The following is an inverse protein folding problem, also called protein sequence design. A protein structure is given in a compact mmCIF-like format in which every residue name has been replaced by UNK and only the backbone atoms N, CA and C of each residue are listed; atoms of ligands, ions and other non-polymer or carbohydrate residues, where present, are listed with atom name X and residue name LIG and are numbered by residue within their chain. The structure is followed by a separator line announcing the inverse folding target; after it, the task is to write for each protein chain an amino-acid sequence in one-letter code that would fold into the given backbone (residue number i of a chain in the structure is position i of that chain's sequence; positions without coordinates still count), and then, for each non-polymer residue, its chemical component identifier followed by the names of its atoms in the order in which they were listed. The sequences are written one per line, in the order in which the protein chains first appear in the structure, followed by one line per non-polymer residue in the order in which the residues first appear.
data_IF_838624716219
#
_entry.id   IF_838624716219
#
_cell.length_a   1.000
_cell.length_b   1.000
_cell.length_c   1.000
_cell.angle_alpha   90.00
_cell.angle_beta   90.00
_cell.angle_gamma   90.00
#
_symmetry.space_group_name_H-M   'P 1'
#
loop_
_entity.id
_entity.type
_entity.pdbx_description
1 polymer ?
#
# COMPACT_ATOMS: atom_id res chain seq x y z
N UNK A 1 -3.75 -0.29 17.89
CA UNK A 1 -4.63 -0.81 16.55
C UNK A 1 -4.54 0.58 16.01
N UNK A 2 -4.33 -0.11 14.19
CA UNK A 2 -3.35 0.39 13.50
C UNK A 2 -4.41 0.44 12.08
N UNK A 3 -4.53 1.62 11.49
CA UNK A 3 -4.79 1.54 10.00
C UNK A 3 -4.61 2.53 8.85
N UNK A 4 -4.35 1.76 7.58
CA UNK A 4 -3.57 2.77 6.68
C UNK A 4 -4.40 3.39 5.78
N UNK A 5 -4.72 4.27 5.02
CA UNK A 5 -5.59 5.41 4.12
C UNK A 5 -5.01 5.45 2.88
N UNK A 6 -5.64 4.94 2.14
CA UNK A 6 -5.17 5.42 0.65
C UNK A 6 -6.09 6.45 -0.12
N UNK A 7 -5.27 7.63 -0.66
CA UNK A 7 -5.72 8.98 -1.40
C UNK A 7 -4.71 8.68 -2.81
N UNK A 8 -5.47 9.69 -3.62
CA UNK A 8 -4.96 9.60 -4.65
C UNK A 8 -3.63 10.72 -4.52
N UNK A 9 -2.26 10.44 -5.03
CA UNK A 9 -1.50 11.56 -4.39
C UNK A 9 -1.67 13.16 -5.32
N UNK A 10 -2.29 12.95 -6.48
CA UNK A 10 -2.44 14.41 -7.47
C UNK A 10 -4.04 14.79 -6.63
N UNK A 11 -5.26 14.63 -6.73
CA UNK A 11 -6.35 15.21 -6.42
C UNK A 11 -6.47 15.27 -5.07
N UNK A 12 -5.86 14.04 -3.85
CA UNK A 12 -6.30 13.97 -2.53
C UNK A 12 -7.71 12.79 -2.19
N UNK A 13 -8.42 12.69 -3.31
CA UNK A 13 -9.41 12.10 -2.59
C UNK A 13 -8.87 10.64 -2.51
N UNK A 14 -10.02 10.03 -1.64
CA UNK A 14 -10.01 8.24 -1.29
C UNK A 14 -9.92 7.99 -2.70
N UNK A 15 -8.76 6.71 -2.37
CA UNK A 15 -8.94 5.74 -3.49
C UNK A 15 -9.58 4.40 -3.45
N UNK A 16 -10.46 4.04 -3.27
CA UNK A 16 -11.32 2.47 -2.73
C UNK A 16 -11.26 1.61 -3.69
N UNK A 17 -10.64 1.97 -5.25
CA UNK A 17 -10.06 1.03 -6.18
C UNK A 17 -8.53 0.67 -6.00
N UNK A 18 -7.54 1.51 -5.43
CA UNK A 18 -6.42 0.98 -5.10
C UNK A 18 -6.11 0.20 -3.92
N UNK A 19 -7.18 0.41 -3.21
CA UNK A 19 -7.90 -0.17 -1.97
C UNK A 19 -8.22 -1.91 -1.71
N UNK A 20 -8.98 -1.85 -3.10
CA UNK A 20 -9.46 -3.43 -3.28
C UNK A 20 -8.37 -3.81 -4.12
N UNK A 21 -7.54 -3.35 -4.80
CA UNK A 21 -6.38 -4.33 -5.44
C UNK A 21 -5.57 -4.40 -4.27
N UNK A 22 -5.08 -3.32 -3.49
CA UNK A 22 -4.41 -4.29 -2.28
C UNK A 22 -4.84 -5.60 -1.49
N UNK A 23 -6.41 -5.54 -1.44
CA UNK A 23 -6.68 -6.46 -0.61
C UNK A 23 -6.67 -7.74 -1.31
N UNK A 24 -7.23 -7.60 -2.98
CA UNK A 24 -6.85 -8.92 -3.59
C UNK A 24 -6.04 -9.69 -3.83
N UNK A 25 -4.66 -8.72 -3.96
CA UNK A 25 -3.13 -9.14 -4.18
C UNK A 25 -2.90 -9.81 -2.56
N UNK A 26 -2.62 -8.92 -2.23
CA UNK A 26 -3.00 -9.79 -0.48
C UNK A 26 -3.31 -10.53 -0.16
N UNK A 27 -5.11 -11.27 -0.57
CA UNK A 27 -5.52 -12.35 -0.66
C UNK A 27 -4.82 -13.40 -1.29
N UNK A 28 -4.30 -13.44 -2.42
CA UNK A 28 -3.67 -14.13 -3.42
C UNK A 28 -2.31 -14.92 -3.06
N UNK A 29 -1.52 -13.62 -1.84
CA UNK A 29 -0.74 -14.11 -1.57
C UNK A 29 -0.73 -14.36 0.18
N UNK A 30 -2.25 -15.02 -0.20
CA UNK A 30 -2.49 -15.68 1.59
C UNK A 30 -2.38 -14.70 2.95
N UNK A 31 -2.37 -13.33 2.79
CA UNK A 31 -2.88 -12.52 3.86
C UNK A 31 -4.28 -12.14 3.62
N UNK A 32 -5.04 -11.44 4.73
CA UNK A 32 -6.86 -11.57 4.72
C UNK A 32 -6.57 -9.97 5.15
N UNK A 33 -7.02 -9.50 4.41
CA UNK A 33 -6.90 -7.85 5.15
C UNK A 33 -8.40 -7.13 4.98
N UNK A 34 -9.06 -6.21 5.59
CA UNK A 34 -10.40 -6.17 5.96
C UNK A 34 -10.36 -4.20 5.91
N UNK A 35 -11.24 -4.04 4.56
CA UNK A 35 -11.02 -2.81 4.24
C UNK A 35 -12.51 -2.43 5.01
N UNK A 36 -12.51 -1.15 5.24
CA UNK A 36 -13.93 0.20 5.83
C UNK A 36 -13.30 1.67 5.54
N UNK A 37 -14.11 2.22 6.39
CA UNK A 37 -14.34 3.73 6.24
C UNK A 37 -15.38 3.92 5.13
N UNK A 38 -15.84 5.20 5.18
CA UNK A 38 -17.31 5.79 4.57
C UNK A 38 -16.66 5.60 3.38
N UNK A 39 -15.61 5.59 2.67
CA UNK A 39 -14.92 5.42 0.91
C UNK A 39 -14.62 4.45 0.68
N UNK A 40 -14.32 3.11 1.13
CA UNK A 40 -13.55 2.30 1.55
C UNK A 40 -12.18 1.81 0.60
N UNK A 41 -11.94 3.11 1.55
CA UNK A 41 -10.22 3.28 1.13
C UNK A 41 -9.27 2.90 2.32
N UNK A 42 -9.99 2.43 3.38
CA UNK A 42 -9.18 2.35 4.37
C UNK A 42 -8.69 0.81 4.69
N UNK A 43 -7.84 0.40 5.02
CA UNK A 43 -7.49 -0.97 5.33
C UNK A 43 -6.90 -1.23 6.60
N UNK A 44 -7.49 -1.79 7.91
CA UNK A 44 -7.78 -1.83 9.25
C UNK A 44 -7.07 -3.27 9.46
N UNK A 45 -5.55 -3.18 10.47
CA UNK A 45 -5.03 -4.12 10.92
C UNK A 45 -5.64 -4.56 12.22
N UNK A 46 -5.96 -5.53 12.11
CA UNK A 46 -6.52 -6.56 13.18
C UNK A 46 -6.00 -7.92 13.56
N UNK A 47 -4.76 -7.74 14.28
CA UNK A 47 -4.32 -9.37 14.34
C UNK A 47 -4.18 -9.36 15.95
N UNK A 48 -4.30 -10.80 16.30
CA UNK A 48 -4.50 -10.99 17.87
C UNK A 48 -3.05 -10.63 18.73
N UNK A 49 -3.31 -10.16 19.92
CA UNK A 49 -2.18 -9.84 20.44
C UNK A 49 -1.02 -11.05 20.99
N UNK A 50 -1.49 -12.15 20.80
CA UNK A 50 -0.77 -13.47 21.03
C UNK A 50 0.05 -13.75 19.36
N UNK A 51 -0.27 -13.16 18.78
CA UNK A 51 0.79 -13.98 17.37
C UNK A 51 1.92 -13.81 17.64
N UNK A 52 2.56 -14.97 16.79
CA UNK A 52 4.29 -15.33 17.01
C UNK A 52 4.86 -13.66 16.05
N UNK A 53 5.97 -13.31 16.38
CA UNK A 53 6.27 -12.45 15.84
C UNK A 53 6.76 -12.80 14.33
N UNK A 54 7.34 -13.96 14.23
CA UNK A 54 7.59 -14.32 12.77
C UNK A 54 6.84 -14.44 11.78
N UNK A 55 5.58 -14.88 12.17
CA UNK A 55 4.06 -14.68 11.46
C UNK A 55 3.62 -13.11 11.22
N UNK A 56 3.71 -12.69 12.05
CA UNK A 56 3.29 -11.25 11.99
C UNK A 56 4.53 -10.22 11.33
N UNK A 57 5.64 -10.61 10.75
CA UNK A 57 6.66 -9.89 10.18
C UNK A 57 6.63 -10.52 8.80
N UNK A 58 6.46 -11.85 8.74
CA UNK A 58 5.76 -12.88 7.25
C UNK A 58 4.87 -11.80 6.70
N UNK A 59 3.55 -11.43 7.17
CA UNK A 59 2.48 -10.56 6.95
C UNK A 59 2.77 -9.51 6.27
N UNK A 60 3.86 -8.89 7.18
CA UNK A 60 4.19 -7.35 6.94
C UNK A 60 5.00 -7.23 5.53
N UNK A 61 5.22 -8.11 5.26
CA UNK A 61 6.59 -8.74 4.47
C UNK A 61 5.70 -8.65 2.94
N UNK A 62 4.53 -9.77 2.99
CA UNK A 62 3.85 -9.17 1.89
C UNK A 62 3.01 -8.56 1.78
N UNK A 63 2.84 -7.15 2.54
CA UNK A 63 2.27 -6.15 2.51
C UNK A 63 2.82 -5.36 1.78
N UNK A 64 4.57 -5.50 2.21
CA UNK A 64 5.27 -4.61 1.60
C UNK A 64 5.77 -4.74 0.33
N UNK A 65 5.66 -6.43 -0.48
CA UNK A 65 5.60 -6.33 -1.51
C UNK A 65 4.72 -6.25 -1.96
N UNK A 66 3.56 -6.32 -1.95
CA UNK A 66 1.80 -5.89 -2.60
C UNK A 66 2.22 -4.62 -2.69
N UNK A 67 2.52 -3.92 -1.84
CA UNK A 67 2.42 -2.46 -2.30
C UNK A 67 3.47 -1.67 -3.20
N UNK A 68 4.78 -2.49 -3.07
CA UNK A 68 5.79 -2.22 -3.77
C UNK A 68 5.50 -2.61 -5.27
N UNK A 69 4.71 -4.00 -5.60
CA UNK A 69 4.83 -4.24 -7.16
C UNK A 69 3.34 -3.50 -7.39
N UNK A 70 2.47 -3.20 -6.64
CA UNK A 70 1.60 -1.85 -7.27
C UNK A 70 2.30 -0.39 -7.38
N UNK A 71 2.84 0.24 -6.88
CA UNK A 71 3.45 1.39 -6.61
C UNK A 71 4.88 1.26 -7.73
N UNK A 72 5.13 0.86 -8.24
CA UNK A 72 6.24 0.17 -9.03
C UNK A 72 5.90 0.86 -10.21
N UNK A 73 6.75 1.77 -11.01
CA UNK A 73 6.40 2.93 -11.84
C UNK A 73 6.85 2.12 -13.29
N UNK A 74 7.37 0.35 -13.20
CA UNK A 74 6.61 -0.05 -14.11
C UNK A 74 5.29 -0.60 -14.64
N UNK A 75 4.48 -0.81 -13.83
CA UNK A 75 3.22 -0.61 -13.76
C UNK A 75 2.68 0.72 -14.12
N UNK A 76 3.03 1.73 -13.72
CA UNK A 76 2.36 3.07 -14.29
C UNK A 76 2.26 2.85 -15.63
N UNK A 77 3.16 2.33 -16.51
CA UNK A 77 3.58 2.78 -17.95
C UNK A 77 2.39 1.60 -18.24
N UNK A 78 1.99 0.39 -17.36
CA UNK A 78 1.00 -0.76 -18.35
C UNK A 78 -0.62 -0.46 -17.80
N UNK A 79 -0.47 0.57 -17.04
CA UNK A 79 -1.95 0.44 -16.88
C UNK A 79 -2.67 1.99 -17.47
N UNK A 80 -1.62 2.79 -18.67
CA UNK A 80 -2.27 3.73 -19.21
C UNK A 80 -1.96 3.28 -20.80
N UNK A 81 -2.95 3.73 -21.37
CA UNK A 81 -3.34 3.55 -22.90
C UNK A 81 -3.17 5.00 -22.69
N UNK A 82 -1.59 5.71 -23.59
CA UNK A 82 -1.29 7.07 -23.50
C UNK A 82 -2.54 8.08 -24.17
N UNK A 83 -2.80 8.94 -23.30
CA UNK A 83 -3.56 10.39 -23.57
C UNK A 83 -2.60 10.74 -23.84
N UNK A 84 -2.66 11.67 -25.10
CA UNK A 84 -2.17 12.07 -26.21
C UNK A 84 -1.15 14.00 -25.84
N UNK A 85 -2.14 13.69 -24.91
CA UNK A 85 -2.37 15.64 -24.97
C UNK A 85 -1.70 15.72 -22.72
N UNK A 86 -0.66 14.98 -22.46
CA UNK A 86 -0.33 15.61 -21.19
C UNK A 86 1.38 15.43 -20.89
N UNK A 87 1.51 16.69 -21.26
CA UNK A 87 3.12 16.92 -21.13
C UNK A 87 4.08 16.45 -19.68
N UNK A 88 4.98 15.91 -19.91
CA UNK A 88 5.87 15.11 -18.92
C UNK A 88 6.23 15.93 -17.80
N UNK A 89 5.76 15.74 -16.25
CA UNK A 89 6.21 16.70 -15.36
C UNK A 89 6.97 15.39 -14.33
N UNK A 90 8.63 16.01 -13.94
CA UNK A 90 9.70 15.10 -13.14
C UNK A 90 9.40 15.41 -12.00
N UNK A 91 8.52 14.06 -11.17
CA UNK A 91 8.62 14.27 -9.75
C UNK A 91 8.57 13.03 -8.65
N UNK A 92 8.88 11.72 -9.37
CA UNK A 92 8.54 10.51 -8.87
C UNK A 92 9.69 9.94 -8.32
N UNK A 93 11.15 11.06 -7.94
CA UNK A 93 12.19 10.09 -7.23
C UNK A 93 12.59 10.86 -6.23
N UNK A 94 11.53 11.29 -5.12
CA UNK A 94 11.78 12.09 -3.70
C UNK A 94 11.05 11.14 -2.23
N UNK A 95 10.47 10.58 -3.04
CA UNK A 95 9.91 9.66 -1.46
C UNK A 95 10.44 8.19 -1.56
N UNK A 96 11.42 7.77 -1.78
CA UNK A 96 12.11 6.35 -1.75
C UNK A 96 12.86 6.22 0.12
N UNK A 97 12.40 7.24 0.89
CA UNK A 97 13.64 7.43 1.88
C UNK A 97 12.85 7.41 3.27
N UNK A 98 11.66 7.62 3.37
CA UNK A 98 11.26 7.79 4.25
C UNK A 98 10.39 6.75 4.96
N UNK A 99 9.78 5.75 4.33
CA UNK A 99 8.77 4.97 4.69
C UNK A 99 9.49 3.81 5.47
N UNK A 100 10.97 3.09 4.96
CA UNK A 100 11.84 2.08 5.23
C UNK A 100 11.88 2.62 6.78
N UNK A 101 12.63 3.97 6.70
CA UNK A 101 12.92 4.83 7.83
C UNK A 101 12.10 4.56 8.66
N UNK A 102 10.91 4.88 8.93
CA UNK A 102 9.88 5.61 9.87
C UNK A 102 9.14 4.01 10.69
N UNK A 103 9.30 2.78 10.25
CA UNK A 103 8.91 1.56 10.76
C UNK A 103 10.12 0.83 11.49
N UNK A 104 11.49 1.38 10.58
CA UNK A 104 12.58 0.11 11.33
C UNK A 104 13.18 0.38 12.77
N UNK A 105 12.61 2.23 13.73
CA UNK A 105 13.12 1.53 15.21
C UNK A 105 11.98 1.44 16.12
N UNK A 106 11.28 1.09 15.63
CA UNK A 106 9.85 0.65 16.49
C UNK A 106 9.78 -0.87 16.87
N UNK A 107 10.24 -1.89 15.93
CA UNK A 107 10.62 -3.05 15.96
C UNK A 107 11.86 -3.70 16.75
N UNK A 108 12.58 -2.71 17.25
CA UNK A 108 13.94 -3.14 17.76
C UNK A 108 13.92 -3.35 19.16
N UNK A 109 12.74 -3.04 20.41
CA UNK A 109 12.81 -3.05 21.58
C UNK A 109 11.99 -4.14 21.98
#
# INVERSE_FOLDING_TARGET
MVAVEFNDPQTGEPSPEFTRLVQQKAQENGLLLLSCGVYGNVIRFLYPLTIPDAQFSKALDILARVLNELTSPRRAAAAGKPNRNRTPQPAVYAQREWFITLISPFFRR
#
